data_IF_918889057736
#
_entry.id   IF_918889057736
#
_cell.length_a   1.000
_cell.length_b   1.000
_cell.length_c   1.000
_cell.angle_alpha   90.00
_cell.angle_beta   90.00
_cell.angle_gamma   90.00
#
_symmetry.space_group_name_H-M   'P 1'
#
loop_
_entity.id
_entity.type
_entity.pdbx_description
1 polymer ?
#
# COMPACT_ATOMS: atom_id res chain seq x y z
N UNK A 1 5.94 19.74 -3.63
CA UNK A 1 5.34 18.65 -4.47
C UNK A 1 4.07 19.11 -4.42
N UNK A 2 3.88 18.76 -5.83
CA UNK A 2 2.25 19.30 -6.05
C UNK A 2 1.25 17.90 -6.03
N UNK A 3 1.82 16.62 -6.37
CA UNK A 3 1.07 15.84 -6.05
C UNK A 3 1.66 14.86 -5.38
N UNK A 4 0.64 13.89 -4.27
CA UNK A 4 1.02 12.77 -3.28
C UNK A 4 1.61 11.71 -3.64
N UNK A 5 2.62 10.89 -3.26
CA UNK A 5 2.83 10.03 -3.66
C UNK A 5 2.08 8.91 -3.90
N UNK A 6 1.04 8.63 -3.43
CA UNK A 6 -0.41 7.45 -4.13
C UNK A 6 -0.98 7.80 -4.86
N UNK A 7 -1.18 9.14 -5.62
CA UNK A 7 -1.64 9.89 -6.63
C UNK A 7 -0.49 10.22 -8.15
N UNK A 8 0.38 9.28 -7.99
CA UNK A 8 1.75 9.30 -8.93
C UNK A 8 1.63 8.06 -9.97
N UNK A 9 1.65 8.13 -11.35
CA UNK A 9 1.10 7.26 -12.04
C UNK A 9 1.82 6.26 -12.56
N UNK A 10 1.40 5.05 -13.31
CA UNK A 10 1.94 3.83 -13.52
C UNK A 10 0.96 3.68 -14.46
N UNK A 11 1.21 3.59 -15.83
CA UNK A 11 0.33 3.47 -16.78
C UNK A 11 -0.68 4.31 -16.82
N UNK A 12 -1.06 5.06 -16.62
CA UNK A 12 -1.85 6.22 -16.79
C UNK A 12 -3.01 6.43 -15.54
N UNK A 13 -2.59 5.18 -14.66
CA UNK A 13 -3.32 5.42 -13.35
C UNK A 13 -2.92 5.60 -11.94
N UNK A 14 -3.55 6.16 -11.03
CA UNK A 14 -2.59 6.25 -9.64
C UNK A 14 -1.70 4.81 -9.29
N UNK A 15 -0.52 5.13 -8.39
CA UNK A 15 -0.13 3.81 -7.72
C UNK A 15 -1.22 3.38 -6.44
N UNK A 16 -1.52 3.98 -5.69
CA UNK A 16 -3.07 3.80 -5.34
C UNK A 16 -4.03 3.11 -5.97
N UNK A 17 -4.38 3.44 -6.93
CA UNK A 17 -5.11 2.80 -7.79
C UNK A 17 -4.69 0.59 -7.78
N UNK A 18 -3.36 0.60 -8.26
CA UNK A 18 -2.74 -0.05 -8.48
C UNK A 18 -2.83 -1.15 -7.33
N UNK A 19 -2.70 -0.45 -6.26
CA UNK A 19 -2.64 -1.29 -4.62
C UNK A 19 -4.11 -1.65 -4.29
N UNK A 20 -5.20 -0.90 -4.21
CA UNK A 20 -6.53 -1.17 -4.59
C UNK A 20 -7.11 -2.67 -5.39
N UNK A 21 -6.44 -2.40 -6.73
CA UNK A 21 -7.01 -3.32 -7.70
C UNK A 21 -6.17 -4.91 -7.12
N UNK A 22 -5.24 -4.92 -6.59
CA UNK A 22 -4.26 -5.88 -5.87
C UNK A 22 -5.54 -6.55 -5.08
N UNK A 23 -6.08 -5.71 -3.87
CA UNK A 23 -6.72 -6.42 -2.59
C UNK A 23 -8.03 -6.75 -3.41
N UNK A 24 -8.62 -5.47 -4.58
CA UNK A 24 -10.29 -6.20 -5.05
C UNK A 24 -9.59 -7.82 -5.76
N UNK A 25 -8.96 -8.22 -6.50
CA UNK A 25 -8.58 -9.11 -7.12
C UNK A 25 -9.17 -10.34 -6.15
N UNK A 26 -8.67 -10.22 -5.01
CA UNK A 26 -9.20 -11.32 -3.90
C UNK A 26 -10.41 -10.81 -2.92
N UNK A 27 -11.24 -9.94 -3.31
CA UNK A 27 -12.20 -9.65 -2.64
C UNK A 27 -12.19 -8.75 -2.01
N UNK A 28 -11.08 -8.25 -1.57
CA UNK A 28 -11.06 -7.07 -0.51
C UNK A 28 -11.47 -5.59 -1.46
N UNK A 29 -13.03 -4.96 -1.34
CA UNK A 29 -13.46 -4.45 -2.35
C UNK A 29 -13.68 -2.82 -1.49
N UNK A 30 -13.59 -2.81 0.10
CA UNK A 30 -13.98 -1.54 1.27
C UNK A 30 -12.87 -1.41 1.65
N UNK A 31 -12.26 -0.43 1.17
CA UNK A 31 -11.31 0.70 1.17
C UNK A 31 -11.68 2.05 2.43
N UNK A 32 -10.79 2.49 3.20
CA UNK A 32 -10.49 3.59 4.06
C UNK A 32 -9.30 3.88 3.94
N UNK A 33 -9.35 5.38 3.20
CA UNK A 33 -8.16 6.11 2.93
C UNK A 33 -8.04 7.03 4.29
N UNK A 34 -6.92 6.76 4.84
CA UNK A 34 -6.43 7.52 6.13
C UNK A 34 -5.57 9.03 5.18
N UNK A 35 -6.28 10.20 4.71
CA UNK A 35 -5.63 11.18 4.30
C UNK A 35 -5.34 12.14 5.18
N UNK A 36 -4.24 12.82 4.62
CA UNK A 36 -3.63 13.95 5.48
C UNK A 36 -3.18 14.99 4.39
N UNK A 37 -1.72 15.97 4.49
CA UNK A 37 -1.17 16.31 3.52
C UNK A 37 -1.48 16.03 2.05
N UNK A 38 -2.35 17.01 1.26
CA UNK A 38 -2.78 17.01 -0.04
C UNK A 38 -3.72 15.58 0.30
N UNK A 39 -4.06 15.72 1.08
CA UNK A 39 -5.62 14.88 0.91
C UNK A 39 -6.92 15.29 -0.14
N UNK A 40 -6.87 16.72 -0.33
CA UNK A 40 -7.79 16.87 -1.53
C UNK A 40 -7.56 16.60 -2.61
N UNK A 41 -6.74 16.15 -3.31
CA UNK A 41 -5.85 15.54 -4.57
C UNK A 41 -6.43 14.03 -4.64
N UNK A 42 -6.74 13.23 -3.81
CA UNK A 42 -6.91 11.77 -3.75
C UNK A 42 -8.80 12.09 -3.61
N UNK A 43 -8.97 13.07 -2.24
CA UNK A 43 -10.93 13.14 -3.02
C UNK A 43 -11.55 13.24 -4.01
N UNK A 44 -10.64 14.67 -4.94
CA UNK A 44 -11.06 14.97 -5.75
C UNK A 44 -11.33 13.93 -7.10
N UNK A 45 -9.71 13.04 -7.05
CA UNK A 45 -9.79 11.57 -7.97
C UNK A 45 -10.98 10.70 -7.46
N UNK A 46 -11.31 10.72 -6.55
CA UNK A 46 -12.07 9.52 -6.35
C UNK A 46 -13.75 10.09 -6.65
N UNK A 47 -13.93 11.56 -6.46
CA UNK A 47 -15.30 11.96 -6.34
C UNK A 47 -15.18 12.39 -7.91
N UNK A 48 -14.41 12.06 -8.81
CA UNK A 48 -14.54 12.35 -10.44
C UNK A 48 -14.20 10.83 -11.12
N UNK A 49 -14.12 9.98 -10.26
CA UNK A 49 -13.38 8.78 -10.60
C UNK A 49 -14.40 8.37 -11.68
N UNK A 50 -15.93 8.61 -11.89
CA UNK A 50 -16.65 7.75 -12.88
C UNK A 50 -16.01 9.05 -14.32
N UNK A 51 -16.06 10.06 -13.99
CA UNK A 51 -15.98 11.30 -15.06
C UNK A 51 -14.03 11.41 -15.75
N UNK A 52 -13.44 10.45 -15.04
CA UNK A 52 -12.19 10.24 -15.43
C UNK A 52 -11.87 8.93 -16.00
N UNK A 53 -12.93 7.56 -15.95
CA UNK A 53 -13.12 6.43 -16.30
C UNK A 53 -13.68 6.19 -17.39
N UNK A 54 -14.79 7.13 -17.79
CA UNK A 54 -15.92 6.77 -18.85
C UNK A 54 -16.11 7.98 -19.74
N UNK A 55 -16.54 7.47 -21.01
CA UNK A 55 -17.41 8.66 -21.72
C UNK A 55 -18.86 9.07 -21.26
N UNK A 56 -18.78 10.50 -21.30
CA UNK A 56 -20.39 10.96 -20.41
C UNK A 56 -20.10 12.29 -21.72
N UNK A 57 -21.79 12.87 -21.61
CA UNK A 57 -22.21 13.93 -21.78
C UNK A 57 -22.92 14.42 -21.10
N UNK A 58 -22.36 15.85 -20.60
CA UNK A 58 -22.74 17.42 -19.51
C UNK A 58 -23.78 17.82 -20.60
N UNK A 59 -24.90 18.31 -19.94
CA UNK A 59 -25.85 19.37 -20.66
C UNK A 59 -25.54 20.62 -19.56
N UNK A 60 -25.13 22.21 -20.11
CA UNK A 60 -24.60 22.91 -19.03
C UNK A 60 -25.63 23.99 -19.52
N UNK A 61 -26.60 24.16 -18.58
CA UNK A 61 -27.28 24.98 -18.31
C UNK A 61 -28.31 25.09 -16.94
N UNK A 62 -29.11 25.90 -16.76
CA UNK A 62 -29.91 25.74 -15.82
C UNK A 62 -30.27 24.39 -14.66
N UNK A 63 -30.41 24.04 -15.20
CA UNK A 63 -31.00 22.03 -14.77
C UNK A 63 -29.90 21.10 -15.62
N UNK A 64 -28.15 21.43 -15.58
CA UNK A 64 -27.17 20.68 -16.22
C UNK A 64 -27.24 19.25 -15.28
N UNK A 65 -27.34 18.33 -16.30
CA UNK A 65 -26.82 16.92 -16.17
C UNK A 65 -25.94 16.48 -16.94
N UNK A 66 -25.70 15.16 -16.08
CA UNK A 66 -24.62 14.50 -16.53
C UNK A 66 -24.55 13.12 -16.64
N UNK A 67 -24.23 12.64 -17.82
CA UNK A 67 -24.98 11.21 -18.46
C UNK A 67 -23.39 10.20 -18.45
N UNK A 68 -23.16 9.14 -18.36
CA UNK A 68 -22.42 8.39 -19.10
C UNK A 68 -23.11 7.10 -19.71
N UNK A 69 -22.10 7.29 -20.85
CA UNK A 69 -22.14 6.59 -22.45
C UNK A 69 -22.09 5.36 -22.11
N UNK A 70 -21.05 4.29 -21.63
CA UNK A 70 -21.06 3.36 -21.71
C UNK A 70 -21.43 2.59 -20.20
N UNK A 71 -22.02 1.00 -20.26
CA UNK A 71 -21.67 0.37 -18.85
C UNK A 71 -20.31 -0.52 -19.05
N UNK A 72 -19.16 0.34 -18.61
CA UNK A 72 -17.71 -0.60 -18.41
C UNK A 72 -17.99 -1.47 -16.90
N UNK A 73 -17.54 -2.16 -17.10
CA UNK A 73 -17.59 -2.85 -15.59
C UNK A 73 -17.35 -1.86 -14.61
N UNK A 74 -17.92 -2.05 -13.63
CA UNK A 74 -17.72 -1.08 -12.06
C UNK A 74 -16.89 -1.98 -11.16
N UNK A 75 -15.84 -1.39 -10.82
CA UNK A 75 -14.79 -1.78 -9.47
C UNK A 75 -15.54 -2.66 -8.24
N UNK A 76 -16.67 -1.57 -8.24
CA UNK A 76 -17.18 -2.42 -7.23
C UNK A 76 -16.61 -2.01 -5.95
N UNK A 77 -15.98 -0.61 -6.30
CA UNK A 77 -15.32 -0.31 -4.42
C UNK A 77 -16.22 0.20 -3.87
N UNK A 78 -16.02 0.56 -2.23
CA UNK A 78 -16.41 1.59 -1.56
C UNK A 78 -15.26 1.95 -0.92
N UNK A 79 -15.34 3.49 -1.39
CA UNK A 79 -14.29 3.86 -0.61
C UNK A 79 -14.63 4.84 0.38
N UNK A 80 -13.88 5.24 1.75
CA UNK A 80 -13.99 5.88 2.58
C UNK A 80 -13.26 7.17 2.57
N UNK A 81 -13.35 8.25 2.31
CA UNK A 81 -11.71 8.96 2.65
C UNK A 81 -12.40 9.68 3.62
N UNK A 82 -11.02 9.51 4.92
CA UNK A 82 -11.39 10.31 5.92
C UNK A 82 -10.00 11.21 6.56
N UNK A 83 -10.21 12.02 7.26
CA UNK A 83 -8.97 12.98 7.43
C UNK A 83 -8.71 12.57 8.86
N UNK A 84 -7.13 12.30 8.60
CA UNK A 84 -6.56 11.93 9.71
C UNK A 84 -5.78 13.21 10.28
N UNK A 85 -5.42 14.23 9.84
CA UNK A 85 -4.21 15.16 10.26
C UNK A 85 -3.46 15.35 9.46
N UNK A 86 -3.67 16.42 8.70
CA UNK A 86 -2.29 16.98 7.97
C UNK A 86 -1.07 16.60 8.11
N UNK A 87 -0.47 16.60 9.55
CA UNK A 87 1.10 15.94 10.18
C UNK A 87 0.94 14.72 10.42
N UNK A 88 -0.28 14.09 10.87
CA UNK A 88 -0.09 12.74 11.62
C UNK A 88 0.65 11.83 11.34
N UNK A 89 1.14 10.84 12.36
CA UNK A 89 2.18 10.06 11.74
C UNK A 89 1.58 8.69 11.59
N UNK A 90 2.37 8.12 10.76
CA UNK A 90 1.41 6.62 10.31
C UNK A 90 0.54 6.01 11.60
N UNK A 91 1.47 5.74 12.84
CA UNK A 91 0.01 4.87 13.57
C UNK A 91 -1.24 5.51 14.47
N UNK A 92 -1.09 7.01 14.14
CA UNK A 92 -2.09 7.81 14.60
C UNK A 92 -3.43 7.88 13.59
N UNK A 93 -2.69 7.81 12.27
CA UNK A 93 -3.55 7.70 10.82
C UNK A 93 -4.37 5.91 11.20
N UNK A 94 -3.48 5.22 11.30
CA UNK A 94 -3.91 3.84 11.31
C UNK A 94 -4.94 3.80 12.38
N UNK A 95 -5.10 4.27 13.90
CA UNK A 95 -5.79 4.40 14.78
C UNK A 95 -7.28 5.21 14.73
N UNK A 96 -6.72 6.35 14.05
CA UNK A 96 -8.17 7.44 13.09
C UNK A 96 -8.83 6.86 12.28
N UNK A 97 -8.55 6.15 11.35
CA UNK A 97 -9.31 4.74 10.33
C UNK A 97 -9.54 4.17 10.78
N UNK A 98 -8.73 3.19 11.23
CA UNK A 98 -9.67 2.18 12.34
C UNK A 98 -10.60 2.01 12.91
N UNK A 99 -10.96 3.31 13.51
CA UNK A 99 -12.38 4.08 14.07
C UNK A 99 -13.74 3.94 13.45
N UNK A 100 -13.47 3.72 12.04
CA UNK A 100 -14.67 3.54 11.29
C UNK A 100 -14.89 2.16 11.31
N UNK A 101 -14.11 1.37 11.86
CA UNK A 101 -14.11 -0.09 11.60
C UNK A 101 -14.74 -1.19 12.41
N UNK A 102 -15.84 -1.75 12.33
CA UNK A 102 -16.52 -1.92 13.71
C UNK A 102 -15.90 -3.19 14.55
N UNK A 103 -15.28 -4.11 13.70
CA UNK A 103 -15.09 -5.32 14.36
C UNK A 103 -14.30 -6.18 13.34
N UNK A 104 -13.14 -7.47 14.03
CA UNK A 104 -12.48 -8.18 12.81
C UNK A 104 -11.07 -7.27 12.63
N UNK A 105 -10.12 -8.34 11.82
CA UNK A 105 -8.93 -7.47 11.54
C UNK A 105 -8.99 -6.73 10.38
N UNK A 106 -8.30 -5.58 10.47
CA UNK A 106 -8.05 -4.96 9.64
C UNK A 106 -6.45 -4.75 9.06
N UNK A 107 -6.93 -4.48 7.84
CA UNK A 107 -5.73 -4.55 6.84
C UNK A 107 -5.13 -3.69 6.53
N UNK A 108 -3.75 -3.47 6.58
CA UNK A 108 -3.27 -2.08 6.72
C UNK A 108 -1.93 -2.02 5.45
N UNK A 109 -1.93 -1.10 4.48
CA UNK A 109 -0.79 -0.78 3.98
C UNK A 109 -0.07 0.57 3.63
N UNK A 110 0.81 0.58 3.04
CA UNK A 110 1.21 2.23 2.77
C UNK A 110 0.89 2.33 1.34
N UNK A 111 0.77 3.78 1.16
CA UNK A 111 0.32 4.47 -0.07
C UNK A 111 1.20 4.26 -1.84
N UNK A 112 2.21 3.40 -1.28
CA UNK A 112 3.55 3.65 -2.37
C UNK A 112 4.64 2.42 -3.16
N UNK A 113 3.55 1.52 -2.24
CA UNK A 113 4.34 0.04 -2.65
C UNK A 113 3.44 -0.94 -3.21
N UNK A 114 3.95 -1.36 -4.71
CA UNK A 114 2.98 -2.37 -4.83
C UNK A 114 3.78 -3.98 -5.01
N UNK A 115 2.58 -5.03 -5.23
CA UNK A 115 3.43 -6.10 -5.07
C UNK A 115 2.46 -7.44 -5.40
N UNK A 116 2.65 -8.84 -5.90
CA UNK A 116 1.85 -9.85 -6.12
C UNK A 116 1.82 -10.52 -4.88
N UNK A 117 1.51 -9.80 -3.69
CA UNK A 117 1.16 -10.43 -2.58
C UNK A 117 -0.01 -10.89 -2.46
N UNK A 118 -0.26 -12.10 -1.95
CA UNK A 118 -1.46 -12.94 -1.88
C UNK A 118 -2.38 -12.82 -0.78
N UNK A 119 -3.15 -11.65 -0.49
CA UNK A 119 -3.50 -10.93 0.47
C UNK A 119 -4.55 -12.14 1.37
N UNK A 120 -5.11 -12.74 0.69
CA UNK A 120 -6.03 -13.74 1.19
C UNK A 120 -5.17 -14.75 1.93
N UNK A 121 -4.15 -15.31 1.25
CA UNK A 121 -3.15 -15.95 2.11
C UNK A 121 -2.19 -14.93 3.60
N UNK A 122 -1.96 -14.09 3.13
CA UNK A 122 -1.78 -13.10 4.29
C UNK A 122 -2.89 -13.27 5.65
N UNK A 123 -4.19 -13.04 5.15
CA UNK A 123 -5.51 -13.07 6.27
C UNK A 123 -5.04 -14.48 6.77
N UNK A 124 -5.52 -15.30 5.97
CA UNK A 124 -5.57 -16.90 6.86
C UNK A 124 -4.11 -17.14 7.49
N UNK A 125 -3.28 -16.88 6.94
CA UNK A 125 -1.83 -16.91 8.14
C UNK A 125 -2.00 -16.01 9.21
N UNK A 126 -2.48 -14.74 8.96
CA UNK A 126 -2.57 -14.17 10.38
C UNK A 126 -3.94 -14.63 11.08
N UNK A 127 -4.98 -15.79 11.06
CA UNK A 127 -5.91 -16.03 11.90
C UNK A 127 -5.52 -17.41 12.21
N UNK A 128 -4.13 -18.11 11.74
CA UNK A 128 -3.64 -19.17 11.84
C UNK A 128 -2.56 -19.51 13.39
N UNK A 129 -2.24 -18.44 12.90
CA UNK A 129 -1.01 -17.74 14.62
C UNK A 129 -1.85 -17.42 16.04
N UNK A 130 -2.34 -16.61 15.53
CA UNK A 130 -3.66 -16.42 17.09
C UNK A 130 -2.93 -15.09 17.54
N UNK A 131 -2.02 -14.40 16.83
CA UNK A 131 -1.17 -13.28 17.22
C UNK A 131 -1.90 -12.16 17.17
N UNK A 132 -1.90 -10.74 17.76
CA UNK A 132 -2.16 -9.40 17.29
C UNK A 132 -2.03 -9.11 16.12
N UNK A 133 -0.98 -9.30 15.52
CA UNK A 133 -0.63 -8.18 14.10
C UNK A 133 0.91 -9.37 13.46
N UNK A 134 0.39 -9.01 11.98
CA UNK A 134 1.20 -9.60 11.04
C UNK A 134 1.67 -8.44 10.30
N UNK A 135 2.82 -9.16 9.83
CA UNK A 135 3.83 -7.96 8.55
C UNK A 135 4.16 -8.43 7.76
N UNK A 136 3.87 -7.99 6.00
CA UNK A 136 4.43 -9.25 4.90
C UNK A 136 5.89 -8.72 5.03
N UNK A 137 6.89 -9.58 4.81
CA UNK A 137 8.26 -9.68 4.83
C UNK A 137 9.09 -9.99 3.42
N UNK A 138 9.36 -8.83 2.95
CA UNK A 138 10.08 -8.92 1.65
C UNK A 138 11.36 -8.85 1.83
N UNK A 139 12.15 -9.12 0.61
CA UNK A 139 13.69 -8.83 0.29
C UNK A 139 13.95 -8.24 -0.90
N UNK A 140 13.98 -6.58 -0.67
CA UNK A 140 14.03 -5.69 -1.93
C UNK A 140 15.73 -6.03 -2.92
N UNK A 141 15.62 -6.12 -3.61
CA UNK A 141 16.89 -5.75 -4.53
C UNK A 141 18.31 -4.93 -4.17
N UNK A 142 18.70 -5.24 -4.07
CA UNK A 142 19.72 -4.26 -3.19
C UNK A 142 20.20 -3.20 -3.99
N UNK A 143 20.02 -1.92 -3.36
CA UNK A 143 20.24 -0.53 -4.22
C UNK A 143 21.80 -0.11 -4.91
N UNK A 144 22.60 -1.57 -4.46
CA UNK A 144 24.24 -1.01 -4.85
C UNK A 144 24.67 -2.15 -5.18
N UNK A 145 25.62 -2.49 -6.31
CA UNK A 145 26.66 -3.60 -6.48
C UNK A 145 27.21 -3.90 -5.10
N UNK A 146 27.30 -5.24 -4.49
CA UNK A 146 28.22 -5.74 -3.94
C UNK A 146 29.43 -6.22 -4.11
N UNK A 147 30.26 -5.67 -3.22
CA UNK A 147 31.75 -6.40 -3.35
C UNK A 147 32.30 -7.60 -2.22
N UNK A 148 32.62 -8.85 -2.21
CA UNK A 148 33.14 -9.42 -1.58
C UNK A 148 35.14 -8.90 -2.04
N UNK A 149 35.59 -8.64 -0.75
CA UNK A 149 36.78 -7.89 -1.09
C UNK A 149 37.83 -8.86 -0.03
N UNK A 150 38.70 -9.64 -0.52
CA UNK A 150 40.00 -9.75 -0.03
C UNK A 150 40.54 -9.18 1.22
N UNK A 151 41.05 -9.50 2.31
CA UNK A 151 42.35 -9.02 3.05
C UNK A 151 43.20 -8.22 2.30
N UNK A 152 43.73 -8.57 1.19
CA UNK A 152 44.40 -7.96 0.63
C UNK A 152 43.91 -7.18 -0.44
N UNK A 153 42.83 -6.67 -0.39
CA UNK A 153 41.87 -5.77 -1.57
C UNK A 153 41.57 -6.34 -2.69
N UNK A 154 42.23 -7.49 -3.04
CA UNK A 154 41.38 -8.06 -4.10
C UNK A 154 39.93 -8.27 -4.30
N UNK A 155 39.17 -7.73 -5.26
CA UNK A 155 37.34 -8.18 -5.23
C UNK A 155 38.02 -9.48 -5.71
N UNK A 156 36.73 -10.39 -4.78
CA UNK A 156 36.62 -11.58 -5.14
C UNK A 156 35.57 -11.75 -6.03
N UNK A 157 34.71 -11.00 -6.01
CA UNK A 157 33.27 -10.92 -6.59
C UNK A 157 32.27 -9.91 -6.20
N UNK A 158 31.94 -9.94 -7.81
CA UNK A 158 30.90 -8.57 -7.45
C UNK A 158 29.29 -8.67 -8.26
N UNK A 159 28.67 -7.93 -7.49
CA UNK A 159 27.48 -9.01 -7.95
C UNK A 159 26.02 -7.56 -7.89
N UNK A 160 26.39 -7.24 -8.90
CA UNK A 160 25.01 -5.92 -9.04
C UNK A 160 23.71 -6.13 -8.99
N UNK A 161 23.49 -5.20 -7.43
CA UNK A 161 22.31 -5.49 -6.93
C UNK A 161 21.77 -6.73 -6.55
N UNK A 162 22.33 -7.50 -5.98
CA UNK A 162 21.57 -8.62 -5.31
C UNK A 162 20.47 -9.08 -4.60
N UNK A 163 20.01 -9.08 -4.47
CA UNK A 163 18.89 -9.29 -3.32
C UNK A 163 19.85 -9.63 -2.22
N UNK A 164 19.63 -9.13 -0.99
CA UNK A 164 20.84 -8.84 -0.10
C UNK A 164 20.09 -9.79 1.12
N UNK A 165 21.12 -10.44 1.05
CA UNK A 165 21.19 -12.07 1.47
C UNK A 165 21.28 -11.64 2.70
N UNK A 166 19.75 -12.13 3.55
CA UNK A 166 19.79 -12.15 4.98
C UNK A 166 18.79 -10.92 5.72
N UNK A 167 19.02 -9.68 5.06
CA UNK A 167 17.95 -8.92 5.41
C UNK A 167 16.38 -8.90 4.56
N UNK A 168 15.15 -9.16 5.88
CA UNK A 168 13.66 -8.99 5.70
C UNK A 168 13.78 -7.44 5.96
N UNK A 169 12.53 -6.70 5.36
CA UNK A 169 12.10 -5.31 5.58
C UNK A 169 10.73 -5.66 5.32
N UNK A 170 10.05 -4.94 6.35
CA UNK A 170 8.45 -4.64 6.22
C UNK A 170 8.14 -4.28 5.04
N UNK A 171 7.57 -5.06 3.88
CA UNK A 171 6.51 -5.11 2.93
C UNK A 171 5.51 -4.09 3.23
N UNK A 172 4.57 -3.60 4.07
CA UNK A 172 3.57 -2.81 4.07
C UNK A 172 2.26 -2.99 3.87
N UNK A 173 2.28 -4.55 3.72
CA UNK A 173 0.70 -5.26 3.97
C UNK A 173 1.03 -5.85 4.94
N UNK A 174 -0.38 -5.92 6.18
CA UNK A 174 0.15 -5.48 7.33
C UNK A 174 -1.52 -6.47 7.63
N UNK A 175 -2.11 -7.28 8.38
CA UNK A 175 -3.03 -7.42 9.46
C UNK A 175 -2.58 -7.29 11.04
N UNK A 176 -3.88 -6.51 11.16
CA UNK A 176 -3.98 -6.13 12.35
C UNK A 176 -4.99 -6.19 13.18
N UNK A 177 -5.21 -7.04 14.43
CA UNK A 177 -6.17 -7.29 15.41
C UNK A 177 -6.91 -5.88 15.90
N UNK A 178 -8.29 -5.22 15.77
CA UNK A 178 -9.13 -4.49 15.63
C UNK A 178 -8.36 -4.16 17.14
N UNK A 179 -8.95 -4.74 18.07
CA UNK A 179 -8.28 -4.17 19.49
C UNK A 179 -6.22 -4.13 20.10
N UNK A 180 -5.72 -4.89 18.87
CA UNK A 180 -4.64 -4.23 18.90
C UNK A 180 -4.49 -2.67 18.43
N UNK A 181 -5.07 -2.58 17.41
CA UNK A 181 -4.91 -0.83 17.15
C UNK A 181 -4.94 -0.43 18.32
N UNK A 182 -6.39 -0.72 19.34
CA UNK A 182 -6.63 0.52 20.12
C UNK A 182 -6.05 -0.05 21.61
N UNK A 183 -5.06 -1.26 22.01
CA UNK A 183 -3.97 -1.56 23.05
C UNK A 183 -2.42 -0.87 22.46
N UNK A 184 -2.26 -1.02 21.47
CA UNK A 184 -1.03 -1.02 21.29
C UNK A 184 -0.60 0.80 20.49
N UNK A 185 -1.55 1.36 20.18
CA UNK A 185 -1.42 2.74 19.47
C UNK A 185 -2.03 3.76 20.16
N UNK A 186 -1.28 4.90 21.01
CA UNK A 186 -1.82 5.45 21.95
C UNK A 186 -3.04 6.62 21.35
N UNK A 187 -3.86 6.94 22.22
CA UNK A 187 -4.60 7.66 21.19
C UNK A 187 -4.52 9.33 21.42
N UNK A 188 -3.89 9.61 22.59
CA UNK A 188 -3.23 10.81 23.55
C UNK A 188 -1.96 11.40 22.95
N UNK A 189 -0.88 10.67 22.12
CA UNK A 189 0.04 11.16 21.64
C UNK A 189 -0.03 10.85 19.99
N UNK A 190 0.87 11.87 19.44
CA UNK A 190 1.14 11.37 17.26
C UNK A 190 2.66 10.26 17.64
N UNK A 191 1.88 8.96 17.01
CA UNK A 191 3.03 8.16 16.91
C UNK A 191 3.21 7.62 15.57
N UNK A 192 4.35 6.81 15.16
CA UNK A 192 4.91 6.21 14.03
C UNK A 192 4.45 4.83 14.31
N UNK A 193 3.70 4.09 13.63
CA UNK A 193 3.84 2.60 13.58
C UNK A 193 4.59 1.71 13.78
N UNK A 194 5.63 2.10 13.17
CA UNK A 194 6.79 1.43 12.86
C UNK A 194 7.86 1.43 14.05
N UNK A 195 7.36 2.21 14.92
CA UNK A 195 8.24 2.52 15.74
C UNK A 195 7.70 2.22 17.06
N UNK A 196 6.92 2.83 17.93
CA UNK A 196 6.93 2.11 19.10
C UNK A 196 5.96 1.08 19.27
N UNK A 197 4.66 1.40 18.56
CA UNK A 197 3.82 0.24 18.43
C UNK A 197 4.22 -1.27 18.15
N UNK A 198 4.71 -1.24 16.95
CA UNK A 198 5.46 -3.02 16.56
C UNK A 198 5.91 -2.97 17.08
N UNK A 199 7.28 -2.47 18.21
CA UNK A 199 7.94 -3.11 18.69
C UNK A 199 7.90 -3.21 19.81
N UNK A 200 6.65 -2.42 20.56
CA UNK A 200 5.21 -3.36 21.63
C UNK A 200 4.49 -4.82 21.42
N UNK A 201 3.95 -4.85 20.08
CA UNK A 201 3.63 -6.13 19.76
C UNK A 201 5.32 -6.88 19.47
N UNK A 202 6.18 -6.49 19.31
CA UNK A 202 7.33 -7.86 18.67
C UNK A 202 7.65 -7.99 20.31
N UNK A 203 7.87 -7.26 21.20
CA UNK A 203 8.23 -7.84 22.58
C UNK A 203 7.37 -8.33 23.46
N UNK A 204 6.21 -8.16 23.08
CA UNK A 204 4.61 -9.33 23.52
C UNK A 204 4.49 -10.38 23.05
N UNK A 205 5.51 -10.40 21.57
CA UNK A 205 5.28 -12.07 21.10
C UNK A 205 4.22 -11.40 20.13
N UNK A 206 3.20 -10.83 20.28
CA UNK A 206 2.05 -10.63 19.30
C UNK A 206 2.67 -10.21 17.79
N UNK A 207 3.46 -10.01 17.35
CA UNK A 207 3.51 -9.79 15.96
C UNK A 207 4.60 -10.85 15.57
N UNK A 208 3.85 -11.01 13.98
CA UNK A 208 4.27 -12.27 13.27
C UNK A 208 4.81 -11.57 11.91
N UNK A 209 5.79 -12.65 11.21
CA UNK A 209 6.13 -12.25 9.67
C UNK A 209 5.64 -12.91 8.62
N UNK A 210 4.80 -12.64 7.82
CA UNK A 210 4.32 -13.53 6.67
C UNK A 210 5.57 -13.33 5.52
N UNK A 211 6.12 -14.34 5.14
CA UNK A 211 7.38 -14.49 4.06
C UNK A 211 6.92 -13.90 3.04
N UNK A 212 6.92 -12.94 1.99
CA UNK A 212 6.80 -13.10 0.09
C UNK A 212 7.91 -12.87 -0.65
N UNK A 213 7.89 -13.70 -1.12
CA UNK A 213 9.07 -14.23 -2.27
C UNK A 213 9.18 -13.70 -3.59
N UNK A 214 8.07 -12.79 -3.78
CA UNK A 214 7.46 -12.82 -5.30
C UNK A 214 8.02 -11.45 -5.39
N UNK A 215 7.48 -10.58 -6.40
CA UNK A 215 7.90 -9.27 -6.28
C UNK A 215 7.16 -7.70 -5.49
N UNK A 216 7.89 -7.19 -5.27
CA UNK A 216 7.66 -5.86 -4.77
C UNK A 216 8.54 -4.85 -4.98
N UNK A 217 7.47 -3.98 -4.68
CA UNK A 217 8.44 -2.26 -4.88
C UNK A 217 7.86 -1.45 -4.68
N UNK A 218 8.28 -0.48 -3.86
CA UNK A 218 8.35 0.97 -3.28
C UNK A 218 8.53 1.92 -4.00
N UNK A 219 7.62 2.85 -4.72
CA UNK A 219 7.84 3.90 -5.38
C UNK A 219 8.34 5.69 -4.86
N UNK A 220 9.00 5.34 -3.90
CA UNK A 220 9.64 6.69 -3.41
C UNK A 220 11.04 7.37 -4.12
N UNK A 221 11.22 6.99 -5.47
CA UNK A 221 12.20 7.26 -6.06
C UNK A 221 11.30 7.96 -8.06
N UNK A 222 11.82 8.58 -8.88
CA UNK A 222 11.67 8.66 -9.84
C UNK A 222 12.31 7.20 -10.90
N UNK A 223 13.14 6.85 -10.68
CA UNK A 223 13.95 5.89 -11.12
C UNK A 223 12.87 4.76 -10.57
N UNK A 224 12.46 4.31 -9.48
CA UNK A 224 11.28 3.51 -9.14
C UNK A 224 9.89 3.45 -9.51
N UNK A 225 9.35 4.74 -10.06
CA UNK A 225 8.58 4.91 -10.29
C UNK A 225 8.34 4.90 -12.36
N UNK A 226 9.82 5.00 -12.89
CA UNK A 226 10.15 4.53 -14.55
C UNK A 226 10.16 3.02 -14.32
N UNK A 227 11.03 2.44 -13.81
CA UNK A 227 10.67 0.75 -13.49
C UNK A 227 9.57 -0.08 -13.62
N UNK A 228 8.59 1.33 -12.68
CA UNK A 228 7.33 0.46 -12.51
C UNK A 228 6.30 0.93 -13.85
N UNK A 229 6.38 1.65 -14.38
CA UNK A 229 6.01 2.22 -15.89
C UNK A 229 6.57 1.20 -17.03
N UNK A 230 7.92 1.13 -17.06
CA UNK A 230 8.42 0.17 -17.83
C UNK A 230 7.90 -1.39 -18.46
N UNK A 231 7.87 -2.32 -16.77
CA UNK A 231 7.29 -3.02 -16.71
C UNK A 231 5.56 -3.16 -16.99
N UNK A 232 4.72 -2.20 -16.56
CA UNK A 232 3.67 -2.11 -16.35
C UNK A 232 3.59 -2.44 -18.83
N UNK A 233 3.90 -1.30 -19.06
CA UNK A 233 3.96 -1.21 -20.90
C UNK A 233 4.86 -2.09 -21.36
N UNK A 234 5.72 -3.22 -20.91
CA UNK A 234 6.19 -4.12 -21.29
C UNK A 234 4.68 -5.30 -21.20
N UNK A 235 3.72 -4.96 -20.60
CA UNK A 235 3.07 -6.03 -20.18
C UNK A 235 3.33 -6.88 -19.09
N UNK A 236 4.20 -7.15 -18.48
CA UNK A 236 4.75 -7.79 -17.43
C UNK A 236 4.72 -7.36 -15.95
N UNK A 237 3.71 -6.52 -15.84
CA UNK A 237 3.86 -5.74 -14.47
C UNK A 237 3.38 -6.89 -13.37
N UNK A 238 4.46 -7.39 -12.38
CA UNK A 238 3.98 -8.71 -11.73
C UNK A 238 2.98 -8.36 -10.89
N UNK A 239 2.97 -7.28 -9.97
CA UNK A 239 1.34 -7.03 -9.09
C UNK A 239 0.62 -6.68 -9.62
N UNK A 240 -0.09 -7.52 -11.27
CA UNK A 240 -1.18 -7.09 -11.79
C UNK A 240 -1.60 -8.39 -11.93
N UNK A 241 -2.26 -8.73 -10.89
CA UNK A 241 -2.70 -9.84 -10.40
C UNK A 241 -4.17 -10.46 -10.41
N UNK A 242 -4.66 -9.05 -11.43
CA UNK A 242 -6.34 -8.94 -11.71
C UNK A 242 -6.42 -8.64 -13.33
N UNK A 243 -7.08 -9.47 -13.99
CA UNK A 243 -7.69 -10.10 -15.38
C UNK A 243 -7.08 -8.81 -16.10
#
# INVERSE_FOLDING_TARGET
ELTPKPMLTVGGKPILWHIMKTYAAFGFTDFVLALGYLGNVIRSYFLDYEALSRDFTVEIGAHGSVSFLQHQPDEGWRVTCMETGAEALTGTRVRRAAAHIQSGPVMVTYGDGVGDIDVRALLEFHRGHGGKATLTTVNPPGRFGELHVRSNGQVESFEEKPQVSGSTINGGFMVLEREAIDDYIPADRDVMLEREPLNHLARDGELWAYPHTGFWQSMDTARERDLLERLWKGGGAPWKVWP
#
